data_IF_505025284384
#
_entry.id   IF_505025284384
#
_cell.length_a   1.000
_cell.length_b   1.000
_cell.length_c   1.000
_cell.angle_alpha   90.00
_cell.angle_beta   90.00
_cell.angle_gamma   90.00
#
_symmetry.space_group_name_H-M   'P 1'
#
loop_
_entity.id
_entity.type
_entity.pdbx_description
1 polymer ?
#
# COMPACT_ATOMS: atom_id res chain seq x y z
N UNK A 1 -0.04 -15.60 -12.54
CA UNK A 1 -1.37 -15.30 -12.06
C UNK A 1 -1.51 -14.12 -11.23
N UNK A 2 -2.79 -13.29 -11.49
CA UNK A 2 -2.76 -12.16 -11.08
C UNK A 2 -3.48 -11.82 -9.61
N UNK A 3 -2.76 -11.27 -8.51
CA UNK A 3 -3.24 -10.89 -7.37
C UNK A 3 -3.24 -9.76 -7.01
N UNK A 4 -3.74 -9.59 -6.26
CA UNK A 4 -3.82 -8.30 -4.95
C UNK A 4 -4.10 -9.27 -3.64
N UNK A 5 -3.54 -8.84 -2.31
CA UNK A 5 -3.33 -9.42 -1.18
C UNK A 5 -3.70 -7.99 0.03
N UNK A 6 -4.19 -7.77 0.77
CA UNK A 6 -5.15 -6.72 1.41
C UNK A 6 -5.10 -6.98 2.72
N UNK A 7 -3.93 -6.47 3.73
CA UNK A 7 -3.76 -6.79 5.49
C UNK A 7 -4.02 -5.39 5.82
N UNK A 8 -4.96 -5.75 7.02
CA UNK A 8 -5.63 -4.04 7.32
C UNK A 8 -4.54 -4.78 8.84
N UNK A 9 -3.58 -4.15 9.80
CA UNK A 9 -2.84 -4.65 10.57
C UNK A 9 -3.01 -3.12 11.68
N UNK A 10 -4.14 -2.19 11.15
CA UNK A 10 -4.43 -1.01 12.52
C UNK A 10 -5.64 -0.82 12.68
N UNK A 11 -5.72 -0.23 13.62
CA UNK A 11 -7.17 0.37 14.24
C UNK A 11 -7.87 1.33 14.39
N UNK A 12 -6.59 1.98 13.92
CA UNK A 12 -7.30 3.94 14.25
C UNK A 12 -8.22 4.61 12.97
N UNK A 13 -7.90 3.81 11.84
CA UNK A 13 -9.55 4.06 10.96
C UNK A 13 -9.91 2.84 10.13
N UNK A 14 -10.98 3.19 9.71
CA UNK A 14 -11.62 1.62 9.26
C UNK A 14 -11.62 1.64 7.62
N UNK A 15 -10.96 0.16 7.51
CA UNK A 15 -10.53 0.35 5.98
C UNK A 15 -11.51 -0.63 5.55
N UNK A 16 -12.04 -0.78 3.98
CA UNK A 16 -13.06 -0.99 3.13
C UNK A 16 -11.85 -2.34 2.65
N UNK A 17 -11.52 -3.21 2.95
CA UNK A 17 -10.45 -3.52 2.46
C UNK A 17 -11.20 -4.32 1.04
N UNK A 18 -12.20 -4.84 0.97
CA UNK A 18 -12.67 -6.06 -0.24
C UNK A 18 -13.06 -4.81 -1.28
N UNK A 19 -13.29 -3.36 -0.73
CA UNK A 19 -13.90 -2.38 -1.70
C UNK A 19 -12.20 -1.55 -2.34
N UNK A 20 -11.31 -1.81 -1.27
CA UNK A 20 -10.29 -1.40 -1.63
C UNK A 20 -9.54 -2.86 -2.86
N UNK A 21 -9.75 -3.58 -2.50
CA UNK A 21 -9.00 -4.61 -3.59
C UNK A 21 -9.73 -4.75 -5.21
N UNK A 22 -11.04 -5.13 -4.87
CA UNK A 22 -11.83 -4.73 -5.97
C UNK A 22 -11.66 -3.48 -6.84
N UNK A 23 -11.28 -2.08 -6.20
CA UNK A 23 -10.54 -0.79 -6.94
C UNK A 23 -9.94 -1.51 -7.55
N UNK A 24 -8.70 -1.46 -7.27
CA UNK A 24 -7.38 -1.75 -7.45
C UNK A 24 -7.45 -2.65 -8.59
N UNK A 25 -8.20 -4.19 -8.68
CA UNK A 25 -8.37 -4.84 -9.68
C UNK A 25 -8.89 -4.57 -11.04
N UNK A 26 -10.08 -3.15 -11.04
CA UNK A 26 -10.41 -3.02 -11.94
C UNK A 26 -9.61 -1.88 -12.80
N UNK A 27 -8.49 -1.16 -11.63
CA UNK A 27 -7.28 -0.63 -12.10
C UNK A 27 -6.77 -0.98 -12.97
N UNK A 28 -5.96 -2.04 -12.60
CA UNK A 28 -4.58 -2.91 -13.11
C UNK A 28 -5.25 -3.76 -14.49
N UNK A 29 -5.96 -4.25 -14.01
CA UNK A 29 -7.26 -5.31 -15.35
C UNK A 29 -7.68 -4.20 -16.37
N UNK A 30 -8.44 -3.44 -15.93
CA UNK A 30 -9.34 -2.20 -17.11
C UNK A 30 -8.75 -1.03 -17.56
N UNK A 31 -7.72 -0.60 -16.83
CA UNK A 31 -7.69 0.75 -16.68
C UNK A 31 -5.88 1.19 -17.26
N UNK A 32 -5.06 0.74 -16.66
CA UNK A 32 -3.94 0.26 -17.22
C UNK A 32 -3.41 -1.40 -17.89
N UNK A 33 -4.22 -2.03 -17.83
CA UNK A 33 -4.54 -3.20 -18.56
C UNK A 33 -3.36 -3.71 -18.78
N UNK A 34 -2.80 -4.08 -17.19
CA UNK A 34 -1.51 -4.89 -16.61
C UNK A 34 -1.73 -6.30 -16.81
N UNK A 35 -0.88 -7.06 -17.38
CA UNK A 35 -1.04 -7.83 -18.05
C UNK A 35 -0.82 -9.42 -16.93
N UNK A 36 0.12 -8.74 -15.90
CA UNK A 36 1.19 -10.15 -15.05
C UNK A 36 1.13 -9.16 -13.96
N UNK A 37 0.58 -9.09 -12.44
CA UNK A 37 1.00 -8.39 -11.58
C UNK A 37 0.45 -9.56 -10.01
N UNK A 38 1.49 -9.08 -8.89
CA UNK A 38 1.32 -9.71 -7.82
C UNK A 38 1.78 -8.66 -6.94
N UNK A 39 0.67 -7.73 -6.15
CA UNK A 39 0.90 -7.00 -5.58
C UNK A 39 0.06 -7.02 -3.84
N UNK A 40 1.15 -6.56 -2.91
CA UNK A 40 0.50 -6.58 -1.74
C UNK A 40 0.15 -5.68 -0.84
N UNK A 41 -0.54 -5.43 -0.39
CA UNK A 41 -0.95 -3.95 0.20
C UNK A 41 -1.04 -4.26 2.01
N UNK A 42 -0.47 -3.66 2.31
CA UNK A 42 -0.55 -3.94 4.26
C UNK A 42 -0.96 -2.25 4.38
N UNK A 43 -2.09 -2.29 5.63
CA UNK A 43 -2.30 -0.85 6.46
C UNK A 43 -2.08 -1.14 7.59
N UNK A 44 -1.37 -0.49 8.35
CA UNK A 44 0.08 -0.37 9.30
C UNK A 44 -0.72 1.04 10.40
N UNK A 45 -0.02 0.86 11.62
CA UNK A 45 -0.16 2.07 12.13
C UNK A 45 1.01 3.03 12.11
N UNK A 46 0.50 4.63 12.21
CA UNK A 46 1.99 5.50 12.73
C UNK A 46 3.36 4.75 13.23
N UNK A 47 3.13 4.05 14.18
CA UNK A 47 4.30 3.44 15.09
C UNK A 47 4.78 2.05 14.11
N UNK A 48 4.28 1.51 13.35
CA UNK A 48 5.06 0.68 12.52
C UNK A 48 5.33 0.93 11.82
N UNK A 49 4.65 2.16 11.10
CA UNK A 49 5.11 3.04 10.15
C UNK A 49 6.56 3.10 10.02
N UNK A 50 6.75 4.14 11.07
CA UNK A 50 7.71 4.87 11.91
C UNK A 50 8.88 3.33 11.81
N UNK A 51 8.78 2.72 12.55
CA UNK A 51 9.58 1.56 12.63
C UNK A 51 10.35 0.97 10.98
N UNK A 52 9.02 0.86 9.88
CA UNK A 52 9.59 0.33 9.08
C UNK A 52 10.22 1.23 7.90
N UNK A 53 10.41 3.12 8.00
CA UNK A 53 10.62 3.65 7.46
C UNK A 53 12.34 4.00 7.96
N UNK A 54 12.26 3.51 9.65
CA UNK A 54 13.88 3.97 9.85
C UNK A 54 14.51 2.83 9.26
N UNK A 55 13.74 1.77 9.41
CA UNK A 55 14.64 0.24 9.61
C UNK A 55 15.23 0.04 8.13
N UNK A 56 14.08 0.27 6.70
CA UNK A 56 14.36 0.11 5.71
C UNK A 56 15.00 1.32 5.13
N UNK A 57 14.36 2.01 5.13
CA UNK A 57 14.68 3.91 4.41
C UNK A 57 15.65 4.70 5.04
N UNK A 58 15.95 4.17 6.05
CA UNK A 58 17.08 5.29 7.02
C UNK A 58 16.33 6.24 7.46
N UNK A 59 15.09 6.63 7.16
CA UNK A 59 14.27 7.83 7.65
C UNK A 59 13.68 8.04 9.43
N UNK A 60 13.26 9.14 9.63
CA UNK A 60 13.00 8.77 10.87
C UNK A 60 11.38 9.18 10.86
N UNK A 61 10.74 8.86 11.86
CA UNK A 61 9.01 8.92 11.82
C UNK A 61 8.51 8.36 10.40
N UNK A 62 6.97 8.02 11.03
CA UNK A 62 6.16 7.76 9.94
C UNK A 62 5.95 8.26 8.50
N UNK A 63 5.81 7.71 7.42
CA UNK A 63 5.11 8.56 6.17
C UNK A 63 3.82 7.95 5.99
N UNK A 64 3.28 8.53 4.79
CA UNK A 64 2.13 8.03 4.72
C UNK A 64 1.85 6.68 3.57
N UNK A 65 2.68 5.93 2.72
CA UNK A 65 3.12 5.19 2.21
C UNK A 65 4.76 4.55 1.63
N UNK A 66 5.06 3.41 1.75
CA UNK A 66 6.07 3.25 1.52
C UNK A 66 5.90 1.52 0.39
N UNK A 67 6.73 2.10 -0.73
CA UNK A 67 6.43 1.40 -1.93
C UNK A 67 8.17 0.24 -2.13
N UNK A 68 7.73 -1.01 -2.21
CA UNK A 68 9.03 -1.68 -2.36
C UNK A 68 8.47 -2.40 -3.51
N UNK A 69 9.12 -2.15 -4.79
CA UNK A 69 9.21 -2.57 -6.17
C UNK A 69 10.03 -3.52 -6.62
N UNK A 70 9.52 -4.93 -7.06
CA UNK A 70 10.08 -6.03 -7.24
C UNK A 70 9.98 -6.13 -8.62
N UNK A 71 9.14 -5.45 -9.30
CA UNK A 71 8.79 -5.91 -10.92
C UNK A 71 10.19 -6.21 -11.87
N UNK A 72 9.68 -6.78 -12.83
CA UNK A 72 10.69 -7.70 -13.48
C UNK A 72 9.79 -7.62 -14.84
N UNK A 73 10.64 -6.94 -16.39
CA UNK A 73 10.49 -7.21 -17.30
C UNK A 73 8.24 -6.86 -17.67
N UNK A 74 7.96 -7.87 -17.85
CA UNK A 74 6.35 -7.70 -18.05
C UNK A 74 5.47 -7.81 -16.46
N UNK A 75 5.76 -7.77 -15.73
CA UNK A 75 5.26 -8.31 -14.45
C UNK A 75 5.37 -7.11 -13.37
N UNK A 76 4.44 -6.89 -13.08
CA UNK A 76 4.31 -5.54 -12.27
C UNK A 76 4.13 -6.81 -10.41
N UNK A 77 5.05 -6.64 -10.04
CA UNK A 77 5.28 -7.12 -8.51
C UNK A 77 6.00 -6.21 -7.92
N UNK A 78 4.86 -5.93 -6.71
CA UNK A 78 5.53 -4.78 -5.29
C UNK A 78 4.67 -5.09 -4.17
N UNK A 79 5.20 -4.51 -3.08
CA UNK A 79 4.87 -4.31 -1.61
C UNK A 79 4.40 -2.84 -1.72
N UNK A 80 3.17 -2.58 -1.21
CA UNK A 80 2.55 -1.42 -0.18
C UNK A 80 2.30 -1.18 0.66
N UNK A 81 2.77 -0.10 1.65
CA UNK A 81 2.48 -0.61 3.29
C UNK A 81 2.14 1.53 3.07
N UNK A 82 0.70 1.23 3.93
CA UNK A 82 0.32 2.68 4.11
C UNK A 82 -0.08 3.00 5.39
N UNK A 83 -0.19 3.97 5.94
CA UNK A 83 -0.46 4.38 7.13
C UNK A 83 -1.56 5.38 7.22
N UNK A 84 -2.74 5.04 7.26
CA UNK A 84 -3.96 5.64 7.08
C UNK A 84 -4.00 6.77 7.98
N UNK A 85 -3.59 6.81 9.21
CA UNK A 85 -3.22 7.92 10.11
C UNK A 85 -2.48 9.08 9.53
N UNK A 86 -1.75 9.04 9.28
CA UNK A 86 -0.51 9.62 8.34
C UNK A 86 -1.35 10.39 7.08
N UNK A 87 -1.67 9.51 6.44
CA UNK A 87 -2.63 9.99 5.03
C UNK A 87 -3.79 10.79 5.65
N UNK A 88 -4.53 10.57 6.62
CA UNK A 88 -5.94 11.53 7.02
C UNK A 88 -4.96 12.75 7.53
N UNK A 89 -3.69 13.17 8.37
CA UNK A 89 -3.59 14.05 8.59
C UNK A 89 -3.10 14.73 7.22
N UNK A 90 -2.25 14.80 6.29
CA UNK A 90 -1.89 15.09 5.34
C UNK A 90 -3.18 15.62 4.26
N UNK A 91 -4.10 14.80 4.37
CA UNK A 91 -5.74 15.47 3.69
C UNK A 91 -5.94 16.39 4.41
N UNK A 92 -5.39 16.58 5.75
CA UNK A 92 -6.18 17.65 6.63
C UNK A 92 -5.72 19.14 6.27
N UNK A 93 -4.77 18.96 5.71
CA UNK A 93 -3.53 20.09 5.17
C UNK A 93 -3.75 21.00 3.78
N UNK A 94 -3.97 19.83 3.09
CA UNK A 94 -4.26 20.09 1.72
C UNK A 94 -5.85 19.61 0.91
#
# INVERSE_FOLDING_TARGET
MNTISVRNQQRAHRIASREFKKAATIALDQLFQIPAYSLSVTFVSAKRMAEVNEAHLQHKGPTDIITFDYSEADTLDGELIICPAVAAEYGQRY
#
